data_IF_768678516661
#
_entry.id   IF_768678516661
#
_cell.length_a   1.000
_cell.length_b   1.000
_cell.length_c   1.000
_cell.angle_alpha   90.00
_cell.angle_beta   90.00
_cell.angle_gamma   90.00
#
_symmetry.space_group_name_H-M   'P 1'
#
loop_
_entity.id
_entity.type
_entity.pdbx_description
1 polymer ?
#
# COMPACT_ATOMS: atom_id res chain seq x y z
N UNK A 1 -2.01 17.54 22.27
CA UNK A 1 -2.03 16.83 20.66
C UNK A 1 -0.74 16.89 20.04
N UNK A 2 0.48 17.34 20.41
CA UNK A 2 1.47 16.78 20.17
C UNK A 2 2.61 15.58 20.64
N UNK A 3 2.02 15.33 22.36
CA UNK A 3 2.46 13.94 22.39
C UNK A 3 2.65 13.29 21.98
N UNK A 4 1.04 12.75 21.45
CA UNK A 4 0.75 11.52 20.59
C UNK A 4 1.63 11.21 19.45
N UNK A 5 1.33 12.39 18.90
CA UNK A 5 2.45 12.35 16.96
C UNK A 5 4.09 11.33 17.80
N UNK A 6 4.90 11.99 18.56
CA UNK A 6 6.25 11.59 19.05
C UNK A 6 6.03 9.67 20.06
N UNK A 7 4.94 9.73 20.15
CA UNK A 7 4.49 8.27 20.40
C UNK A 7 4.42 7.43 19.55
N UNK A 8 3.86 8.00 18.24
CA UNK A 8 3.22 7.19 17.35
C UNK A 8 3.96 6.80 16.10
N UNK A 9 5.01 7.47 15.71
CA UNK A 9 5.80 7.92 14.52
C UNK A 9 7.02 6.80 14.79
N UNK A 10 7.45 6.70 15.76
CA UNK A 10 8.34 5.39 16.19
C UNK A 10 7.52 4.21 15.90
N UNK A 11 7.06 3.81 16.32
CA UNK A 11 6.20 2.75 16.48
C UNK A 11 5.24 2.06 15.22
N UNK A 12 5.24 2.76 14.81
CA UNK A 12 5.11 2.50 12.89
C UNK A 12 6.53 2.32 12.35
N UNK A 13 7.30 3.04 12.32
CA UNK A 13 8.64 2.40 11.68
C UNK A 13 8.93 1.48 11.90
N UNK A 14 8.82 1.09 13.68
CA UNK A 14 9.14 -0.93 14.30
C UNK A 14 8.16 -1.23 13.46
N UNK A 15 7.07 -1.22 13.48
CA UNK A 15 5.94 -2.03 12.76
C UNK A 15 7.01 -2.44 11.37
N UNK A 16 6.72 -1.11 10.78
CA UNK A 16 6.91 -1.46 9.29
C UNK A 16 8.84 -2.62 8.89
N UNK A 17 9.77 -2.23 10.16
CA UNK A 17 10.62 -2.57 9.75
C UNK A 17 10.56 -4.44 10.37
N UNK A 18 9.73 -4.35 11.33
CA UNK A 18 8.91 -5.82 12.06
C UNK A 18 8.06 -6.67 10.30
N UNK A 19 7.55 -6.03 9.92
CA UNK A 19 6.82 -6.22 8.65
C UNK A 19 7.81 -6.51 7.32
N UNK A 20 8.57 -5.81 7.31
CA UNK A 20 9.33 -5.81 6.04
C UNK A 20 10.71 -6.62 5.99
N UNK A 21 10.89 -8.10 6.37
CA UNK A 21 11.65 -8.45 6.60
C UNK A 21 12.63 -9.87 5.37
N UNK A 22 13.73 -9.84 5.09
CA UNK A 22 14.23 -10.84 3.67
C UNK A 22 13.55 -12.21 4.49
N UNK A 23 13.58 -12.48 5.58
CA UNK A 23 13.13 -13.69 6.16
C UNK A 23 12.24 -14.83 5.48
N UNK A 24 12.21 -15.88 4.78
CA UNK A 24 11.11 -16.74 4.20
C UNK A 24 10.03 -17.14 5.35
N UNK A 25 9.02 -15.67 6.03
CA UNK A 25 8.78 -15.94 7.09
C UNK A 25 7.06 -15.48 6.56
N UNK A 26 6.16 -15.52 6.97
CA UNK A 26 4.68 -14.72 6.90
C UNK A 26 4.66 -13.65 8.34
N UNK A 27 3.98 -12.68 7.19
CA UNK A 27 3.97 -11.30 7.47
C UNK A 27 3.18 -11.39 9.10
N UNK A 28 3.71 -11.19 10.17
CA UNK A 28 3.22 -11.12 11.56
C UNK A 28 1.93 -10.34 11.48
N UNK A 29 0.73 -11.16 12.05
CA UNK A 29 -0.50 -10.34 12.09
C UNK A 29 -0.44 -9.11 12.89
N UNK A 30 0.27 -9.05 14.28
CA UNK A 30 0.51 -7.82 14.86
C UNK A 30 1.10 -6.80 14.54
N UNK A 31 2.42 -6.69 13.44
CA UNK A 31 3.07 -6.00 13.14
C UNK A 31 1.74 -4.84 11.46
N UNK A 32 0.95 -5.91 10.84
CA UNK A 32 0.07 -5.51 9.88
C UNK A 32 -0.82 -4.55 10.57
N UNK A 33 -1.91 -5.26 11.59
CA UNK A 33 -2.91 -4.69 12.34
C UNK A 33 -2.42 -3.37 12.70
N UNK A 34 -1.12 -3.15 13.23
CA UNK A 34 -0.79 -1.59 14.00
C UNK A 34 -0.81 -0.86 12.61
N UNK A 35 -0.16 -1.20 11.12
CA UNK A 35 -0.02 -0.55 10.57
C UNK A 35 -1.36 0.06 10.13
N UNK A 36 -2.19 -1.24 10.03
CA UNK A 36 -3.85 -0.67 9.99
C UNK A 36 -4.12 0.59 11.01
N UNK A 37 -4.48 -0.21 12.08
CA UNK A 37 -5.04 0.76 13.13
C UNK A 37 -4.04 2.27 12.45
N UNK A 38 -2.68 2.85 12.07
CA UNK A 38 -1.39 3.72 12.31
C UNK A 38 -2.53 4.98 11.19
N UNK A 39 -2.84 3.40 10.00
CA UNK A 39 -3.53 4.65 8.84
C UNK A 39 -4.75 5.83 9.27
N UNK A 40 -5.58 5.30 10.23
CA UNK A 40 -6.54 6.58 10.96
C UNK A 40 -6.14 7.65 11.78
N UNK A 41 -4.84 7.43 12.51
CA UNK A 41 -4.30 8.10 13.32
C UNK A 41 -3.06 9.10 12.51
N UNK A 42 -2.31 8.48 11.65
CA UNK A 42 -1.61 9.63 10.89
C UNK A 42 -1.37 8.90 9.54
N UNK A 43 -0.62 9.35 8.74
CA UNK A 43 -0.51 9.30 7.17
C UNK A 43 0.99 8.52 7.20
N UNK A 44 0.69 7.36 6.56
CA UNK A 44 1.94 6.39 6.90
C UNK A 44 2.43 6.31 5.18
N UNK A 45 3.36 6.70 5.29
CA UNK A 45 4.25 6.63 3.54
C UNK A 45 5.32 5.79 3.35
N UNK A 46 3.94 4.14 3.34
CA UNK A 46 4.69 3.04 3.44
C UNK A 46 5.68 2.31 1.82
N UNK A 47 5.44 2.73 1.25
CA UNK A 47 6.27 2.50 -0.43
C UNK A 47 7.22 3.33 -0.36
N UNK A 48 8.00 4.16 0.64
CA UNK A 48 9.13 4.49 0.53
C UNK A 48 10.42 3.39 0.20
N UNK A 49 9.77 2.09 1.00
CA UNK A 49 10.67 0.86 1.26
C UNK A 49 10.00 -0.21 0.49
N UNK A 50 10.29 0.79 -1.01
CA UNK A 50 10.00 -1.00 -1.99
C UNK A 50 12.37 -1.09 -2.44
N UNK A 51 11.84 -2.23 -2.09
CA UNK A 51 13.35 -2.93 -1.92
C UNK A 51 13.44 -4.21 -3.44
N UNK A 52 14.48 -4.27 -3.83
CA UNK A 52 14.40 -5.52 -4.77
C UNK A 52 15.08 -6.89 -4.19
N UNK A 53 14.36 -6.59 -3.34
CA UNK A 53 14.45 -8.15 -2.46
C UNK A 53 13.13 -9.36 -2.94
N UNK A 54 12.93 -10.40 -3.06
CA UNK A 54 11.74 -11.01 -3.43
C UNK A 54 11.16 -11.15 -2.28
N UNK A 55 10.99 -11.78 -1.45
CA UNK A 55 10.15 -11.78 0.14
C UNK A 55 9.77 -10.19 0.33
N UNK A 56 10.96 -9.76 0.40
CA UNK A 56 10.15 -8.03 0.84
C UNK A 56 9.76 -7.44 -0.57
N UNK A 57 9.15 -7.96 -1.44
CA UNK A 57 8.54 -7.28 -2.64
C UNK A 57 7.06 -7.95 -2.32
N UNK A 58 7.24 -9.12 -2.28
CA UNK A 58 5.65 -10.13 -1.97
C UNK A 58 5.23 -9.53 -0.56
N UNK A 59 6.18 -9.25 0.85
CA UNK A 59 5.42 -9.21 2.13
C UNK A 59 5.18 -7.29 1.60
N UNK A 60 5.62 -6.54 0.98
CA UNK A 60 5.06 -5.04 0.82
C UNK A 60 3.42 -5.47 -0.16
N UNK A 61 3.70 -6.11 -1.15
CA UNK A 61 2.74 -6.50 -1.71
C UNK A 61 1.70 -6.52 -0.87
N UNK A 62 1.69 -7.64 -0.38
CA UNK A 62 0.53 -8.22 0.55
C UNK A 62 0.30 -7.27 2.11
N UNK A 63 1.51 -6.74 2.33
CA UNK A 63 0.73 -5.23 3.30
C UNK A 63 0.11 -3.86 2.96
N UNK A 64 0.83 -3.31 1.48
CA UNK A 64 -0.21 -2.29 0.62
C UNK A 64 -1.57 -2.57 0.55
N UNK A 65 -2.17 -4.17 0.00
CA UNK A 65 -3.31 -5.16 -0.33
C UNK A 65 -4.09 -5.01 1.11
N UNK A 66 -3.25 -5.39 2.30
CA UNK A 66 -4.25 -5.00 3.33
C UNK A 66 -4.64 -3.73 3.36
N UNK A 67 -3.80 -2.76 3.75
CA UNK A 67 -4.06 -1.27 3.84
C UNK A 67 -4.83 -0.72 2.90
N UNK A 68 -5.16 -1.29 1.82
CA UNK A 68 -5.89 -0.79 0.73
C UNK A 68 -7.05 -0.79 1.07
N UNK A 69 -7.36 -2.69 2.19
CA UNK A 69 -8.63 -3.47 2.15
C UNK A 69 -9.15 -2.69 3.60
N UNK A 70 -8.69 -2.33 4.29
CA UNK A 70 -8.50 -2.59 5.74
C UNK A 70 -8.30 -1.09 6.35
N UNK A 71 -7.67 -0.06 5.84
CA UNK A 71 -7.03 0.68 6.42
C UNK A 71 -8.44 1.85 6.15
N UNK A 72 -7.29 3.20 6.47
CA UNK A 72 -7.88 4.40 6.19
C UNK A 72 -8.49 4.80 4.57
N UNK A 73 -9.59 4.79 4.61
CA UNK A 73 -10.33 5.81 3.11
C UNK A 73 -9.16 6.24 2.21
N UNK A 74 -8.56 6.91 2.53
CA UNK A 74 -7.10 8.10 1.64
C UNK A 74 -6.02 7.17 1.48
N UNK A 75 -5.99 6.11 2.11
CA UNK A 75 -5.03 5.10 1.37
C UNK A 75 -4.89 4.65 0.48
N UNK A 76 -6.13 4.06 -0.34
CA UNK A 76 -5.88 3.82 -2.29
C UNK A 76 -5.52 5.62 -3.11
N UNK A 77 -5.98 6.82 -2.51
CA UNK A 77 -5.79 8.02 -3.27
C UNK A 77 -4.61 8.28 -2.70
N UNK A 78 -3.67 7.98 -1.32
CA UNK A 78 -2.03 7.96 -1.45
C UNK A 78 -1.55 7.44 -1.92
N UNK A 79 -2.01 6.26 -1.98
CA UNK A 79 -1.05 5.09 -2.79
C UNK A 79 -0.84 5.20 -4.29
N UNK A 80 -1.92 5.83 -4.88
CA UNK A 80 -2.19 5.88 -6.51
C UNK A 80 -0.51 6.56 -6.71
N UNK A 81 0.27 7.66 -5.68
CA UNK A 81 1.04 8.35 -6.41
C UNK A 81 2.18 7.37 -6.79
N UNK A 82 2.55 6.09 -6.44
CA UNK A 82 3.35 5.67 -6.24
C UNK A 82 3.06 4.05 -7.01
N UNK A 83 2.20 4.60 -8.24
CA UNK A 83 1.82 3.52 -9.16
C UNK A 83 3.28 3.17 -9.92
N UNK A 84 3.58 4.36 -10.48
CA UNK A 84 4.73 4.49 -11.21
C UNK A 84 5.77 3.64 -10.53
N UNK A 85 6.31 3.42 -9.32
CA UNK A 85 7.47 2.76 -8.80
C UNK A 85 7.03 1.40 -8.93
N UNK A 86 5.98 0.83 -8.32
CA UNK A 86 5.00 -0.31 -8.25
C UNK A 86 5.52 -1.11 -9.38
N UNK A 87 5.07 -0.41 -10.44
CA UNK A 87 4.96 -1.14 -12.47
C UNK A 87 6.54 -1.14 -12.49
N UNK A 88 7.29 0.00 -12.07
CA UNK A 88 9.03 -0.62 -12.13
C UNK A 88 9.56 -2.16 -11.71
N UNK A 89 9.03 -2.08 -10.24
CA UNK A 89 9.29 -2.79 -9.45
C UNK A 89 9.02 -4.71 -10.22
N UNK A 90 7.89 -4.23 -10.37
CA UNK A 90 6.97 -5.47 -11.12
C UNK A 90 7.51 -5.80 -12.88
N UNK A 91 8.08 -4.53 -13.44
CA UNK A 91 8.92 -4.78 -14.68
C UNK A 91 10.32 -5.58 -14.39
N UNK A 92 10.94 -4.85 -12.98
CA UNK A 92 12.02 -5.54 -12.49
C UNK A 92 12.04 -7.22 -12.34
N UNK A 93 10.71 -7.32 -11.86
CA UNK A 93 10.68 -9.19 -11.30
C UNK A 93 10.74 -9.90 -12.63
N UNK A 94 9.72 -9.18 -13.73
CA UNK A 94 9.14 -9.86 -15.39
C UNK A 94 10.76 -10.38 -15.68
N UNK A 95 11.58 -9.29 -15.88
CA UNK A 95 13.22 -9.87 -16.39
C UNK A 95 13.42 -10.41 -15.83
N UNK A 96 13.66 -10.86 -14.15
CA UNK A 96 14.14 -11.83 -13.62
C UNK A 96 13.46 -13.57 -13.59
N UNK A 97 12.55 -13.60 -14.61
CA UNK A 97 11.74 -14.95 -14.90
C UNK A 97 12.49 -15.94 -14.69
N UNK A 98 14.07 -16.23 -14.65
CA UNK A 98 14.89 -17.41 -14.07
C UNK A 98 14.89 -17.24 -12.77
N UNK A 99 14.32 -16.70 -11.70
CA UNK A 99 14.36 -16.82 -10.48
C UNK A 99 12.55 -17.31 -10.09
N UNK A 100 12.58 -18.51 -9.24
CA UNK A 100 11.39 -18.96 -8.46
C UNK A 100 9.99 -18.22 -8.26
N UNK A 101 11.01 -16.60 -7.96
CA UNK A 101 10.04 -15.84 -7.23
C UNK A 101 9.58 -14.56 -8.51
N UNK A 102 10.14 -14.26 -9.66
CA UNK A 102 9.86 -13.26 -10.35
C UNK A 102 8.09 -13.44 -11.21
N UNK A 103 7.67 -14.31 -11.32
CA UNK A 103 6.71 -14.72 -11.64
C UNK A 103 5.50 -13.73 -10.59
N UNK A 104 5.94 -14.59 -9.29
CA UNK A 104 4.58 -13.84 -8.30
C UNK A 104 4.72 -12.59 -7.89
N UNK A 105 5.87 -12.10 -7.81
CA UNK A 105 6.01 -10.46 -7.51
C UNK A 105 5.65 -9.60 -8.38
N UNK A 106 6.13 -10.13 -9.86
CA UNK A 106 5.39 -9.96 -11.27
C UNK A 106 3.53 -9.33 -11.09
N UNK A 107 3.07 -10.41 -11.07
CA UNK A 107 1.89 -10.72 -10.67
C UNK A 107 0.77 -10.04 -9.98
N UNK A 108 1.98 -9.94 -8.45
CA UNK A 108 1.12 -9.20 -7.38
C UNK A 108 0.99 -7.75 -7.35
N UNK A 109 2.49 -7.27 -8.06
CA UNK A 109 2.62 -5.76 -8.35
C UNK A 109 1.74 -5.49 -9.43
N UNK A 110 1.33 -6.22 -10.25
CA UNK A 110 0.23 -5.88 -11.58
C UNK A 110 -1.20 -5.95 -10.59
N UNK A 111 -1.01 -6.34 -10.33
CA UNK A 111 -2.77 -6.33 -9.12
C UNK A 111 -2.95 -5.17 -8.52
N UNK A 112 -2.13 -5.04 -7.53
CA UNK A 112 -1.50 -3.58 -7.05
C UNK A 112 -2.13 -2.77 -8.00
N UNK A 113 -1.13 -2.62 -8.61
CA UNK A 113 -1.61 -1.39 -9.58
C UNK A 113 -3.18 -1.39 -10.36
N UNK A 114 -3.54 -2.31 -10.61
CA UNK A 114 -4.76 -2.57 -11.45
C UNK A 114 -6.22 -1.92 -10.13
N UNK A 115 -5.76 -2.70 -8.58
CA UNK A 115 -6.24 -2.50 -7.69
C UNK A 115 -6.45 -0.75 -7.26
N UNK A 116 -4.95 0.07 -7.18
CA UNK A 116 -4.92 1.71 -7.01
C UNK A 116 -5.40 2.12 -8.53
N UNK A 117 -5.30 1.97 -9.55
CA UNK A 117 -6.50 2.61 -10.63
C UNK A 117 -7.50 2.64 -10.90
N UNK A 118 -8.15 1.23 -10.63
CA UNK A 118 -9.51 1.29 -10.04
C UNK A 118 -9.83 2.63 -9.22
N UNK A 119 -9.37 2.15 -7.60
CA UNK A 119 -9.93 3.09 -6.75
C UNK A 119 -9.21 4.65 -7.29
N UNK A 120 -8.80 4.90 -7.44
CA UNK A 120 -8.37 6.22 -8.21
C UNK A 120 -9.63 6.89 -9.83
N UNK A 121 -10.44 5.90 -10.15
CA UNK A 121 -11.17 5.82 -11.04
C UNK A 121 -12.68 6.08 -10.43
N UNK A 122 -13.00 5.13 -9.23
CA UNK A 122 -14.48 4.89 -8.53
C UNK A 122 -14.41 6.05 -7.60
N UNK A 123 -13.12 6.73 -7.24
CA UNK A 123 -13.04 8.26 -6.71
C UNK A 123 -13.69 9.33 -7.38
N UNK A 124 -13.11 9.17 -8.70
CA UNK A 124 -13.11 10.44 -9.21
C UNK A 124 -14.68 9.94 -9.32
N UNK A 125 -15.41 9.00 -9.92
CA UNK A 125 -17.00 8.62 -10.03
C UNK A 125 -17.60 9.48 -9.35
N UNK A 126 -17.44 8.96 -7.81
CA UNK A 126 -18.00 9.40 -6.31
C UNK A 126 -18.33 10.90 -6.41
N UNK A 127 -17.06 11.24 -6.56
CA UNK A 127 -17.05 12.75 -6.41
C UNK A 127 -17.92 13.47 -7.66
N UNK A 128 -17.80 13.33 -8.74
CA UNK A 128 -19.22 13.60 -10.14
C UNK A 128 -20.23 13.56 -9.30
N UNK A 129 -20.79 12.69 -9.12
CA UNK A 129 -22.06 12.30 -8.31
C UNK A 129 -22.39 12.91 -7.59
N UNK A 130 -21.95 13.01 -6.55
CA UNK A 130 -21.91 14.42 -5.03
C UNK A 130 -21.80 15.38 -5.85
N UNK A 131 -21.51 15.94 -6.87
CA UNK A 131 -21.45 17.48 -7.15
C UNK A 131 -22.86 17.50 -8.25
N UNK A 132 -23.47 16.70 -8.77
CA UNK A 132 -24.48 16.66 -9.80
C UNK A 132 -25.42 16.88 -8.82
N UNK A 133 -25.34 15.93 -7.56
CA UNK A 133 -26.53 15.60 -6.49
C UNK A 133 -26.64 17.41 -6.14
N UNK A 134 -25.61 17.99 -5.72
CA UNK A 134 -25.29 19.42 -5.07
C UNK A 134 -26.12 20.67 -6.34
N UNK A 135 -25.91 20.16 -7.41
CA UNK A 135 -26.17 21.37 -8.70
C UNK A 135 -27.91 21.07 -8.74
N UNK A 136 -28.60 20.02 -8.59
CA UNK A 136 -29.93 19.53 -8.89
C UNK A 136 -30.97 20.14 -7.53
N UNK A 137 -30.20 20.93 -6.33
CA UNK A 137 -30.76 21.34 -5.16
C UNK A 137 -31.03 23.06 -5.46
N UNK A 138 -30.44 24.06 -6.45
CA UNK A 138 -31.37 25.27 -6.70
C UNK A 138 -32.07 25.31 -7.76
#
# INVERSE_FOLDING_TARGET
MANDFYLWAPLQLEAVHKALTKYEMPLKPKHARRLIVGTHQERSDLVHQLEKNPVMTWKFCHLLHKLIRDGHRKVPDESSRFIPRIKQLGQFWKHLNTSGYGVCNETYTSLLVDRLEFHKKASLICHKINAVVQTKQY
#
